data_IF_021354420572
#
_entry.id   IF_021354420572
#
_cell.length_a   1.000
_cell.length_b   1.000
_cell.length_c   1.000
_cell.angle_alpha   90.00
_cell.angle_beta   90.00
_cell.angle_gamma   90.00
#
_symmetry.space_group_name_H-M   'P 1'
#
loop_
_entity.id
_entity.type
_entity.pdbx_description
1 polymer ?
#
# COMPACT_ATOMS: atom_id res chain seq x y z
N UNK A 1 75.51 -26.72 68.19
CA UNK A 1 75.72 -25.58 67.91
C UNK A 1 75.70 -25.41 66.22
N UNK A 2 76.72 -26.41 65.22
CA UNK A 2 76.88 -26.97 63.28
C UNK A 2 75.49 -26.69 63.22
N UNK A 3 74.99 -27.85 63.57
CA UNK A 3 74.14 -28.60 63.59
C UNK A 3 72.89 -27.63 63.37
N UNK A 4 72.25 -27.09 63.96
CA UNK A 4 70.79 -26.31 64.40
C UNK A 4 71.43 -24.60 63.77
N UNK A 5 72.46 -24.05 63.46
CA UNK A 5 72.92 -23.27 62.29
C UNK A 5 72.99 -23.78 60.70
N UNK A 6 73.05 -25.21 60.74
CA UNK A 6 72.82 -25.49 59.18
C UNK A 6 71.14 -25.75 59.42
N UNK A 7 70.59 -26.22 59.67
CA UNK A 7 69.10 -26.88 59.76
C UNK A 7 68.13 -25.14 60.00
N UNK A 8 68.48 -24.00 60.43
CA UNK A 8 68.08 -23.15 60.58
C UNK A 8 68.72 -22.08 59.10
N UNK A 9 69.51 -22.13 58.76
CA UNK A 9 69.80 -21.97 56.77
C UNK A 9 68.97 -22.52 56.01
N UNK A 10 69.31 -23.97 56.08
CA UNK A 10 67.82 -24.29 55.54
C UNK A 10 66.41 -24.38 55.67
N UNK A 11 65.86 -23.72 56.59
CA UNK A 11 64.92 -23.57 56.66
C UNK A 11 64.37 -22.12 56.44
N UNK A 12 65.60 -21.12 56.86
CA UNK A 12 65.72 -20.05 56.01
C UNK A 12 65.55 -19.89 54.18
N UNK A 13 65.98 -20.57 53.76
CA UNK A 13 65.76 -21.16 51.73
C UNK A 13 64.58 -21.68 51.76
N UNK A 14 64.09 -22.47 52.58
CA UNK A 14 63.22 -22.88 51.82
C UNK A 14 61.64 -21.91 52.30
N UNK A 15 61.73 -20.68 53.49
CA UNK A 15 60.82 -19.51 53.22
C UNK A 15 61.18 -18.76 52.41
N UNK A 16 62.27 -18.44 52.00
CA UNK A 16 63.09 -17.05 51.40
C UNK A 16 61.72 -18.10 50.01
N UNK A 17 61.94 -19.23 49.85
CA UNK A 17 61.44 -20.02 47.94
C UNK A 17 60.20 -19.76 48.15
N UNK A 18 59.84 -20.47 48.89
CA UNK A 18 58.15 -19.90 49.36
C UNK A 18 57.65 -18.44 49.82
N UNK A 19 58.32 -17.23 49.82
CA UNK A 19 58.09 -16.34 49.85
C UNK A 19 57.95 -15.93 48.57
N UNK A 20 59.21 -15.84 47.91
CA UNK A 20 59.24 -15.62 46.50
C UNK A 20 58.49 -16.15 45.43
N UNK A 21 57.94 -17.41 45.50
CA UNK A 21 57.00 -18.32 44.94
C UNK A 21 55.57 -17.43 45.17
N UNK A 22 55.22 -17.48 45.87
CA UNK A 22 53.69 -16.67 46.92
C UNK A 22 53.77 -15.06 45.72
N UNK A 23 54.78 -14.39 45.72
CA UNK A 23 55.31 -12.83 45.55
C UNK A 23 54.79 -12.62 43.61
N UNK A 24 55.86 -13.49 42.80
CA UNK A 24 55.51 -14.17 41.38
C UNK A 24 53.97 -14.60 41.59
N UNK A 25 53.42 -15.61 41.88
CA UNK A 25 51.85 -15.59 41.83
C UNK A 25 51.14 -14.79 42.05
N UNK A 26 51.15 -13.71 42.81
CA UNK A 26 50.75 -12.45 43.37
C UNK A 26 50.83 -11.81 41.93
N UNK A 27 51.75 -11.67 41.55
CA UNK A 27 52.05 -10.83 40.75
C UNK A 27 51.44 -11.14 39.41
N UNK A 28 51.46 -12.31 38.53
CA UNK A 28 50.72 -13.16 37.76
C UNK A 28 49.41 -13.17 37.82
N UNK A 29 48.87 -13.18 38.71
CA UNK A 29 47.45 -13.10 39.06
C UNK A 29 46.84 -11.78 39.12
N UNK A 30 47.53 -10.81 39.66
CA UNK A 30 47.11 -9.50 39.52
C UNK A 30 47.20 -8.78 38.56
N UNK A 31 48.14 -9.12 37.79
CA UNK A 31 47.99 -9.09 35.76
C UNK A 31 47.01 -9.15 35.06
N UNK A 32 46.84 -10.81 35.27
CA UNK A 32 45.54 -11.29 35.19
C UNK A 32 43.82 -10.57 35.26
N UNK A 33 43.73 -10.52 36.66
CA UNK A 33 42.93 -9.13 37.02
C UNK A 33 42.72 -8.06 36.42
N UNK A 34 43.65 -7.23 36.01
CA UNK A 34 43.73 -6.15 35.42
C UNK A 34 42.78 -6.24 34.49
N UNK A 35 43.34 -7.01 33.50
CA UNK A 35 43.41 -7.26 31.79
C UNK A 35 41.76 -7.87 31.57
N UNK A 36 41.62 -8.41 32.63
CA UNK A 36 40.12 -9.06 32.54
C UNK A 36 39.04 -7.57 33.28
N UNK A 37 39.53 -6.92 34.06
CA UNK A 37 38.67 -5.71 34.38
C UNK A 37 38.80 -4.72 33.47
N UNK A 38 39.70 -4.65 32.71
CA UNK A 38 40.08 -3.77 31.73
C UNK A 38 38.82 -3.56 30.83
N UNK A 39 38.90 -5.52 30.20
CA UNK A 39 37.77 -5.55 29.24
C UNK A 39 36.44 -5.45 30.09
N UNK A 40 36.35 -5.93 31.06
CA UNK A 40 35.07 -6.11 31.77
C UNK A 40 34.18 -5.03 32.08
N UNK A 41 35.03 -4.04 31.98
CA UNK A 41 35.15 -2.65 33.12
C UNK A 41 34.38 -2.83 34.47
N UNK A 42 35.29 -3.99 35.12
CA UNK A 42 35.12 -4.19 36.65
C UNK A 42 36.24 -3.38 37.39
N UNK A 43 36.24 -3.34 38.84
CA UNK A 43 37.05 -2.57 39.74
C UNK A 43 37.86 -3.77 40.01
N UNK A 44 39.71 -3.51 39.75
CA UNK A 44 40.35 -4.70 40.35
C UNK A 44 40.86 -4.69 41.69
N UNK A 45 41.06 -5.89 41.85
CA UNK A 45 40.97 -6.17 43.33
C UNK A 45 42.82 -5.97 44.13
N UNK A 46 42.56 -5.34 44.80
CA UNK A 46 44.22 -4.52 45.48
C UNK A 46 44.52 -5.63 46.40
N UNK A 47 45.50 -6.14 46.34
CA UNK A 47 46.28 -7.07 48.15
C UNK A 47 47.92 -5.42 47.86
N UNK A 48 47.95 -5.74 49.12
CA UNK A 48 49.18 -4.66 49.18
C UNK A 48 50.00 -5.04 48.67
N UNK A 49 50.58 -4.46 47.87
CA UNK A 49 52.15 -5.47 47.49
C UNK A 49 53.51 -5.63 48.12
N UNK A 50 53.00 -4.98 48.97
CA UNK A 50 54.47 -5.13 50.35
C UNK A 50 54.20 -5.99 51.24
N UNK A 51 53.14 -7.17 51.06
CA UNK A 51 52.68 -7.98 52.20
C UNK A 51 52.60 -9.23 51.44
N UNK A 52 53.63 -10.35 52.04
CA UNK A 52 53.20 -11.41 51.43
C UNK A 52 52.15 -12.05 52.00
N UNK A 53 51.17 -12.47 50.84
CA UNK A 53 50.39 -12.90 50.87
C UNK A 53 50.45 -14.63 51.14
N UNK A 54 48.62 -15.19 51.97
CA UNK A 54 48.25 -16.31 52.27
C UNK A 54 47.63 -16.80 51.66
N UNK A 55 47.79 -18.05 51.80
CA UNK A 55 47.64 -19.23 50.71
C UNK A 55 46.10 -18.96 50.74
N UNK A 56 45.16 -19.01 51.32
CA UNK A 56 43.83 -18.38 51.38
C UNK A 56 43.78 -17.32 50.37
N UNK A 57 44.31 -16.28 50.64
CA UNK A 57 44.66 -15.16 49.88
C UNK A 57 44.54 -15.49 48.18
N UNK A 58 45.76 -16.60 48.26
CA UNK A 58 46.11 -16.96 46.65
C UNK A 58 44.84 -17.43 46.60
N UNK A 59 44.43 -18.24 47.18
CA UNK A 59 42.88 -18.88 46.38
C UNK A 59 41.65 -18.12 46.21
N UNK A 60 41.60 -17.47 46.83
CA UNK A 60 40.24 -16.36 46.75
C UNK A 60 40.48 -15.69 45.26
N UNK A 61 41.61 -15.25 45.08
CA UNK A 61 42.10 -14.53 44.13
C UNK A 61 41.97 -15.52 42.59
N UNK A 62 42.42 -16.89 42.51
CA UNK A 62 42.31 -17.47 41.64
C UNK A 62 40.49 -17.80 41.52
N UNK A 63 39.81 -18.12 42.62
CA UNK A 63 38.49 -17.88 42.45
C UNK A 63 38.00 -16.63 41.85
N UNK A 64 38.17 -15.82 41.86
CA UNK A 64 37.60 -14.59 41.89
C UNK A 64 38.30 -14.63 39.67
N UNK A 65 39.61 -14.94 39.05
CA UNK A 65 39.99 -15.37 38.23
C UNK A 65 39.05 -15.57 37.44
N UNK A 66 39.00 -17.22 38.08
CA UNK A 66 38.01 -17.99 37.16
C UNK A 66 36.65 -17.65 36.79
N UNK A 67 35.90 -17.03 38.13
CA UNK A 67 34.62 -16.50 37.86
C UNK A 67 34.70 -15.85 36.94
N UNK A 68 35.51 -14.32 36.54
CA UNK A 68 35.97 -13.51 35.69
C UNK A 68 35.73 -13.96 34.47
N UNK A 69 36.92 -14.94 34.35
CA UNK A 69 37.18 -15.29 32.68
C UNK A 69 35.71 -16.17 31.82
N UNK A 70 34.74 -16.90 33.44
CA UNK A 70 33.98 -17.13 32.77
C UNK A 70 32.83 -16.46 32.33
N UNK A 71 32.21 -15.36 32.87
CA UNK A 71 31.90 -14.20 32.82
C UNK A 71 32.55 -13.88 31.33
N UNK A 72 33.49 -13.64 30.83
CA UNK A 72 34.18 -13.04 29.60
C UNK A 72 33.57 -14.41 28.48
N UNK A 73 33.83 -15.33 29.03
CA UNK A 73 33.60 -16.28 27.69
C UNK A 73 31.91 -16.41 27.66
N UNK A 74 31.36 -16.17 28.74
CA UNK A 74 29.79 -16.09 29.11
C UNK A 74 29.47 -14.53 27.92
N UNK A 75 29.78 -13.46 28.10
CA UNK A 75 29.41 -12.48 27.47
C UNK A 75 29.85 -11.99 26.05
N UNK A 76 31.13 -12.81 25.90
CA UNK A 76 31.75 -13.01 24.52
C UNK A 76 30.57 -13.63 23.20
N UNK A 77 30.36 -15.23 23.90
CA UNK A 77 29.29 -15.59 23.21
C UNK A 77 27.62 -14.92 22.85
N UNK A 78 27.42 -14.17 24.20
CA UNK A 78 26.45 -13.37 23.58
C UNK A 78 26.48 -12.46 22.84
N UNK A 79 27.78 -11.31 23.05
CA UNK A 79 27.99 -10.82 21.78
C UNK A 79 28.13 -11.02 20.47
N UNK A 80 28.58 -12.21 20.25
CA UNK A 80 28.99 -12.79 18.98
C UNK A 80 27.68 -12.98 18.15
N UNK A 81 26.64 -13.55 19.68
CA UNK A 81 25.79 -13.76 18.61
C UNK A 81 24.45 -12.79 18.88
N UNK A 82 24.76 -11.75 19.22
CA UNK A 82 23.97 -10.64 18.71
C UNK A 82 24.55 -9.70 17.51
N UNK A 83 25.83 -9.61 17.87
CA UNK A 83 26.62 -9.34 16.38
C UNK A 83 25.75 -9.68 15.11
N UNK A 84 25.73 -11.07 15.32
CA UNK A 84 25.43 -11.58 13.85
C UNK A 84 23.44 -11.07 13.54
N UNK A 85 23.30 -11.15 15.16
CA UNK A 85 21.52 -11.03 14.40
C UNK A 85 21.90 -9.41 14.32
N UNK A 86 22.49 -8.67 14.18
CA UNK A 86 22.21 -7.25 14.30
C UNK A 86 22.82 -7.25 12.88
N UNK A 87 23.39 -7.58 12.02
CA UNK A 87 24.57 -7.65 10.91
C UNK A 87 23.12 -8.28 9.85
N UNK A 88 22.58 -9.26 9.87
CA UNK A 88 21.43 -9.95 9.14
C UNK A 88 20.31 -8.63 9.28
N UNK A 89 19.95 -8.26 10.10
CA UNK A 89 18.98 -7.22 10.41
C UNK A 89 19.10 -6.19 9.79
N UNK A 90 20.63 -5.16 9.87
CA UNK A 90 20.97 -4.67 9.60
C UNK A 90 21.21 -4.50 6.90
N UNK A 91 21.23 -5.66 7.00
CA UNK A 91 21.30 -6.13 5.91
C UNK A 91 19.98 -6.12 4.98
N UNK A 92 18.72 -7.01 5.53
CA UNK A 92 17.54 -6.84 5.25
C UNK A 92 16.72 -5.48 5.40
N UNK A 93 17.00 -4.81 6.29
CA UNK A 93 16.96 -3.09 6.00
C UNK A 93 17.74 -2.44 4.78
N UNK A 94 18.36 -2.96 4.31
CA UNK A 94 19.56 -2.01 3.31
C UNK A 94 20.22 -0.89 4.26
N UNK A 95 20.33 -1.64 5.90
CA UNK A 95 20.91 -0.02 6.44
C UNK A 95 22.61 -0.71 6.50
N UNK A 96 23.31 0.93 6.18
CA UNK A 96 24.71 0.65 7.03
C UNK A 96 25.05 1.07 7.68
N UNK A 97 25.62 0.68 8.84
CA UNK A 97 26.80 1.40 10.32
C UNK A 97 27.14 2.97 10.02
N UNK A 98 26.15 3.61 10.93
CA UNK A 98 25.88 5.11 10.87
C UNK A 98 26.67 5.85 12.23
N UNK A 99 26.58 5.38 13.21
CA UNK A 99 26.54 5.67 14.72
C UNK A 99 28.12 4.91 15.33
N UNK A 100 28.74 5.76 15.86
CA UNK A 100 30.22 4.91 16.49
C UNK A 100 30.18 3.67 16.80
N UNK A 101 28.91 3.59 17.91
CA UNK A 101 28.64 2.22 18.22
C UNK A 101 28.47 1.70 16.85
N UNK A 102 27.28 1.49 16.60
CA UNK A 102 27.01 0.84 14.93
C UNK A 102 28.77 -0.12 14.14
N UNK A 103 29.24 1.15 14.02
CA UNK A 103 30.30 0.54 13.00
C UNK A 103 31.82 -0.11 14.34
N UNK A 104 31.33 -0.01 15.57
CA UNK A 104 32.55 -0.62 16.52
C UNK A 104 32.01 -1.90 16.43
N UNK A 105 30.50 -2.37 16.63
CA UNK A 105 29.86 -3.48 16.96
C UNK A 105 30.30 -4.35 15.38
N UNK A 106 29.73 -3.77 14.56
CA UNK A 106 29.93 -4.57 13.15
C UNK A 106 31.36 -4.43 12.34
N UNK A 107 32.22 -3.56 12.42
CA UNK A 107 33.13 -3.11 11.56
C UNK A 107 34.82 -4.09 12.57
N UNK A 108 34.63 -3.67 13.42
CA UNK A 108 35.44 -4.26 14.73
C UNK A 108 35.74 -5.15 14.70
N UNK A 109 37.07 -5.77 15.20
CA UNK A 109 37.29 -7.26 15.68
C UNK A 109 36.85 -7.39 16.49
N UNK A 110 36.51 -8.77 16.93
CA UNK A 110 35.68 -9.06 17.84
C UNK A 110 36.73 -9.37 19.10
N UNK A 111 37.56 -9.52 19.50
CA UNK A 111 38.47 -9.18 20.55
C UNK A 111 38.98 -8.19 21.07
N UNK A 112 38.43 -6.98 20.33
CA UNK A 112 38.59 -5.56 20.79
C UNK A 112 37.42 -4.80 21.25
N UNK A 113 36.46 -5.44 21.06
CA UNK A 113 35.02 -4.63 22.15
C UNK A 113 35.07 -4.74 23.41
N UNK A 114 34.62 -4.06 23.57
CA UNK A 114 34.82 -3.92 25.68
C UNK A 114 33.59 -4.38 25.85
N UNK A 115 33.24 -5.52 26.59
CA UNK A 115 32.14 -6.30 27.06
C UNK A 115 32.14 -5.66 28.38
N UNK A 116 31.61 -4.42 28.57
CA UNK A 116 31.00 -3.60 29.33
C UNK A 116 29.60 -4.31 29.58
N UNK A 117 29.15 -4.49 31.19
CA UNK A 117 27.66 -4.59 31.12
C UNK A 117 26.48 -3.09 30.36
N UNK A 118 27.40 -2.05 30.54
CA UNK A 118 26.49 -0.96 29.26
C UNK A 118 26.56 -1.15 27.81
N UNK A 119 27.79 -1.93 27.46
CA UNK A 119 27.56 -2.10 25.91
C UNK A 119 27.20 -3.31 25.61
N UNK A 120 26.72 -4.10 26.56
CA UNK A 120 26.40 -5.31 26.54
C UNK A 120 24.69 -5.26 26.03
N UNK A 121 23.93 -4.23 26.97
CA UNK A 121 22.75 -3.43 26.80
C UNK A 121 22.56 -2.79 25.94
N UNK A 122 23.53 -1.50 25.69
CA UNK A 122 23.30 -0.81 24.41
C UNK A 122 23.10 -2.35 23.25
N UNK A 123 23.79 -3.33 23.13
CA UNK A 123 23.31 -4.00 21.35
C UNK A 123 22.63 -4.59 22.14
N UNK A 124 21.54 -5.17 22.49
CA UNK A 124 20.07 -5.39 22.71
C UNK A 124 19.37 -4.36 22.44
N UNK A 125 19.13 -3.06 22.74
CA UNK A 125 18.62 -2.18 22.62
C UNK A 125 18.65 -1.85 21.04
N UNK A 126 19.99 -1.84 20.69
CA UNK A 126 20.39 -1.54 19.03
C UNK A 126 19.44 -2.63 18.30
N UNK A 127 19.33 -3.95 18.79
CA UNK A 127 18.96 -5.13 18.40
C UNK A 127 17.09 -5.20 17.88
N UNK A 128 16.74 -4.71 19.23
CA UNK A 128 15.45 -4.55 19.39
C UNK A 128 14.94 -3.31 18.46
N UNK A 129 15.94 -2.35 18.48
CA UNK A 129 15.61 -1.47 17.39
C UNK A 129 15.55 -1.42 15.77
N UNK A 130 16.23 -2.33 15.44
CA UNK A 130 15.90 -3.03 14.38
C UNK A 130 15.48 -4.11 13.82
N UNK A 131 14.90 -4.83 14.81
CA UNK A 131 13.78 -5.63 14.44
C UNK A 131 12.76 -5.31 14.56
N UNK A 132 12.51 -3.78 15.48
CA UNK A 132 10.95 -3.29 15.59
C UNK A 132 10.57 -2.48 14.25
N UNK A 133 11.78 -2.21 13.41
CA UNK A 133 11.97 -1.61 12.63
C UNK A 133 11.62 -2.68 11.23
N UNK A 134 12.43 -3.30 10.97
CA UNK A 134 11.80 -4.65 10.48
C UNK A 134 10.42 -5.15 10.35
N UNK A 135 9.74 -5.46 11.70
CA UNK A 135 8.54 -5.79 11.61
C UNK A 135 7.53 -4.75 10.92
N UNK A 136 8.09 -3.60 11.28
CA UNK A 136 7.12 -2.22 10.51
C UNK A 136 6.92 -1.90 9.41
N UNK A 137 7.80 -2.64 8.95
CA UNK A 137 8.52 -2.79 7.27
C UNK A 137 7.78 -3.88 6.54
N UNK A 138 7.48 -5.01 7.02
CA UNK A 138 6.65 -6.08 7.30
C UNK A 138 5.53 -5.94 7.19
N UNK A 139 4.88 -5.33 8.05
CA UNK A 139 3.11 -4.84 8.53
C UNK A 139 2.96 -3.82 7.65
N UNK A 140 3.72 -3.13 6.99
CA UNK A 140 3.39 -1.65 5.78
C UNK A 140 3.71 -2.86 4.60
N UNK A 141 4.57 -3.54 4.28
CA UNK A 141 4.44 -4.56 2.86
C UNK A 141 3.22 -5.19 2.86
N UNK A 142 2.74 -6.20 4.04
CA UNK A 142 1.37 -6.95 4.31
C UNK A 142 0.35 -5.99 3.73
N UNK A 143 0.18 -4.56 4.16
CA UNK A 143 -0.76 -3.80 4.09
C UNK A 143 -1.10 -3.46 2.34
N UNK A 144 0.19 -3.30 1.85
CA UNK A 144 0.13 -3.44 0.45
C UNK A 144 0.15 -4.24 -0.50
N UNK A 145 0.84 -5.50 -0.16
CA UNK A 145 0.11 -6.89 -0.66
C UNK A 145 -1.64 -7.07 -0.64
N UNK A 146 -2.23 -6.98 0.61
CA UNK A 146 -3.17 -6.98 0.55
C UNK A 146 -4.19 -6.35 -0.22
N UNK A 147 -3.85 -5.10 -0.71
CA UNK A 147 -4.04 -4.15 -1.10
C UNK A 147 -4.25 -4.50 -2.44
N UNK A 148 -2.87 -4.71 -2.92
CA UNK A 148 -2.90 -5.08 -4.33
C UNK A 148 -3.59 -6.50 -4.74
N UNK A 149 -3.65 -7.25 -3.81
CA UNK A 149 -4.49 -8.71 -4.06
C UNK A 149 -6.29 -8.19 -4.08
N UNK A 150 -6.88 -7.20 -3.53
CA UNK A 150 -8.23 -6.93 -3.62
C UNK A 150 -8.24 -6.28 -4.81
N UNK A 151 -7.79 -5.15 -5.19
CA UNK A 151 -7.73 -4.71 -6.40
C UNK A 151 -7.40 -5.34 -7.26
N UNK A 152 -6.63 -6.66 -7.42
CA UNK A 152 -6.02 -7.61 -8.72
C UNK A 152 -7.98 -8.50 -8.94
N UNK A 153 -8.39 -8.91 -7.61
CA UNK A 153 -9.50 -9.24 -7.98
C UNK A 153 -10.48 -8.08 -8.34
N UNK A 154 -10.73 -7.22 -7.59
CA UNK A 154 -11.66 -6.22 -8.52
C UNK A 154 -11.48 -6.02 -9.49
N UNK A 155 -10.12 -5.52 -10.29
CA UNK A 155 -10.23 -5.11 -11.73
C UNK A 155 -9.72 -6.38 -12.85
N UNK A 156 -9.51 -7.40 -11.85
CA UNK A 156 -9.62 -8.81 -12.63
C UNK A 156 -8.09 -8.65 -13.89
N UNK A 157 -7.36 -8.64 -13.14
CA UNK A 157 -6.00 -8.70 -13.66
C UNK A 157 -5.01 -9.63 -13.89
N UNK A 158 -4.92 -9.82 -15.20
CA UNK A 158 -4.55 -11.68 -15.75
C UNK A 158 -3.72 -11.69 -15.62
N UNK A 159 -3.26 -13.22 -15.25
CA UNK A 159 -2.19 -13.90 -14.15
C UNK A 159 -0.56 -13.25 -14.81
N UNK A 160 -0.37 -12.97 -16.00
CA UNK A 160 0.49 -12.62 -16.60
C UNK A 160 1.19 -11.08 -16.18
N UNK A 161 0.64 -10.03 -15.99
CA UNK A 161 0.70 -9.18 -14.95
C UNK A 161 1.01 -9.34 -13.33
N UNK A 162 0.68 -10.31 -13.09
CA UNK A 162 0.33 -10.79 -11.44
C UNK A 162 2.02 -11.41 -11.13
N UNK A 163 2.54 -12.26 -12.23
CA UNK A 163 3.83 -13.08 -12.65
C UNK A 163 4.77 -11.66 -12.25
N UNK A 164 4.53 -10.41 -12.83
CA UNK A 164 5.79 -9.80 -13.15
C UNK A 164 5.90 -8.84 -11.89
N UNK A 165 5.02 -8.76 -10.93
CA UNK A 165 5.72 -8.75 -9.38
C UNK A 165 5.73 -9.41 -8.19
N UNK A 166 5.49 -11.22 -8.88
CA UNK A 166 5.77 -11.76 -7.69
C UNK A 166 6.80 -11.92 -7.09
N UNK A 167 8.33 -11.63 -7.13
CA UNK A 167 9.29 -11.31 -6.75
C UNK A 167 9.34 -10.57 -5.66
N UNK A 168 8.40 -9.68 -5.71
CA UNK A 168 8.61 -8.52 -4.22
C UNK A 168 7.36 -9.08 -3.51
N UNK A 169 6.58 -9.99 -3.81
CA UNK A 169 5.03 -10.02 -2.80
C UNK A 169 5.86 -11.29 -1.76
N UNK A 170 7.34 -11.53 -1.67
CA UNK A 170 7.21 -12.44 -0.59
C UNK A 170 8.46 -11.77 -0.01
N UNK A 171 9.27 -10.68 -0.53
CA UNK A 171 10.27 -10.40 0.57
C UNK A 171 10.07 -8.72 1.08
N UNK A 172 10.25 -8.08 2.31
CA UNK A 172 10.09 -6.78 2.60
C UNK A 172 11.22 -6.21 2.82
N UNK A 173 12.64 -6.17 1.72
CA UNK A 173 13.50 -5.29 1.55
C UNK A 173 12.45 -3.53 0.88
N UNK A 174 13.53 -2.53 0.87
CA UNK A 174 13.14 -1.10 0.13
C UNK A 174 13.23 -1.67 -0.94
N UNK A 175 13.47 -2.19 -1.69
CA UNK A 175 13.21 -2.42 -3.26
C UNK A 175 11.93 -3.35 -3.55
N UNK A 176 11.70 -3.80 -2.53
CA UNK A 176 9.98 -4.68 -2.65
C UNK A 176 9.22 -3.53 -2.08
N UNK A 177 9.38 -2.80 -0.97
CA UNK A 177 8.18 -2.01 -0.73
C UNK A 177 7.61 -0.84 -1.40
N UNK A 178 9.19 -0.12 -2.62
CA UNK A 178 9.00 0.44 -3.29
C UNK A 178 8.22 0.20 -5.17
N UNK A 179 8.33 -1.14 -5.10
CA UNK A 179 7.61 -1.93 -5.80
C UNK A 179 6.21 -2.19 -5.49
N UNK A 180 5.45 -2.83 -4.71
CA UNK A 180 4.86 -2.83 -4.05
C UNK A 180 3.57 -1.36 -3.76
N UNK A 181 4.21 -0.26 -3.55
CA UNK A 181 3.98 1.33 -3.27
C UNK A 181 3.83 1.46 -5.09
N UNK A 182 4.01 1.22 -5.90
CA UNK A 182 4.36 1.78 -7.29
C UNK A 182 3.16 1.09 -7.79
N UNK A 183 2.97 -0.42 -7.35
CA UNK A 183 2.40 -0.89 -7.95
C UNK A 183 0.72 -1.12 -7.45
N UNK A 184 0.55 -0.31 -6.04
CA UNK A 184 -0.92 0.24 -5.35
C UNK A 184 -1.06 1.13 -6.05
N UNK A 185 -0.28 2.27 -6.38
CA UNK A 185 -0.25 3.58 -7.30
C UNK A 185 -0.73 3.08 -9.12
N UNK A 186 -0.31 2.59 -9.42
CA UNK A 186 -0.96 1.55 -10.95
C UNK A 186 -2.05 1.64 -10.97
N UNK A 187 -2.43 0.37 -9.98
CA UNK A 187 -3.93 0.03 -9.95
C UNK A 187 -5.13 0.79 -9.38
N UNK A 188 -4.42 1.58 -8.47
CA UNK A 188 -5.94 2.78 -8.32
C UNK A 188 -5.75 3.65 -9.53
N UNK A 189 -4.71 3.75 -10.03
CA UNK A 189 -4.85 5.02 -11.28
C UNK A 189 -5.76 4.16 -12.36
N UNK A 190 -5.45 2.57 -12.46
CA UNK A 190 -6.49 1.86 -13.57
C UNK A 190 -7.91 1.54 -12.93
N UNK A 191 -8.25 1.41 -11.64
CA UNK A 191 -9.68 1.72 -11.39
C UNK A 191 -9.98 3.08 -11.58
N UNK A 192 -9.45 4.19 -11.36
CA UNK A 192 -9.72 5.21 -11.38
C UNK A 192 -10.50 5.44 -13.53
N UNK A 193 -9.33 5.17 -13.94
CA UNK A 193 -10.07 5.25 -15.48
C UNK A 193 -10.96 4.41 -15.67
N UNK A 194 -11.27 3.11 -14.74
CA UNK A 194 -12.53 2.07 -15.48
C UNK A 194 -13.51 3.35 -15.23
N UNK A 195 -13.75 3.66 -13.78
CA UNK A 195 -14.57 4.47 -13.21
C UNK A 195 -15.22 5.52 -14.59
N UNK A 196 -14.00 6.09 -14.69
CA UNK A 196 -14.20 7.02 -15.72
C UNK A 196 -15.00 6.78 -16.65
N UNK A 197 -14.15 6.12 -17.89
CA UNK A 197 -14.79 5.37 -18.93
C UNK A 197 -16.03 4.57 -19.02
N UNK A 198 -16.77 4.02 -17.93
CA UNK A 198 -17.63 3.23 -17.47
C UNK A 198 -18.66 4.61 -17.28
N UNK A 199 -18.61 5.40 -16.75
CA UNK A 199 -19.29 6.69 -16.09
C UNK A 199 -19.65 7.54 -17.40
N UNK A 200 -18.84 7.72 -18.47
CA UNK A 200 -18.65 8.01 -19.67
C UNK A 200 -19.55 7.60 -20.30
N UNK A 201 -19.84 6.01 -20.31
CA UNK A 201 -20.44 5.28 -21.09
C UNK A 201 -21.83 5.18 -21.06
N UNK A 202 -22.39 5.19 -19.24
CA UNK A 202 -23.23 5.99 -18.87
C UNK A 202 -23.63 6.78 -19.10
N UNK A 203 -23.06 8.02 -19.12
CA UNK A 203 -23.60 9.22 -19.86
C UNK A 203 -24.49 9.36 -21.04
N UNK A 204 -23.46 8.65 -22.02
CA UNK A 204 -24.09 8.38 -23.16
C UNK A 204 -25.32 7.69 -23.40
N UNK A 205 -25.48 6.75 -22.68
CA UNK A 205 -26.71 5.81 -22.72
C UNK A 205 -27.71 6.83 -21.88
N UNK A 206 -27.68 7.73 -20.92
CA UNK A 206 -28.49 8.99 -20.33
C UNK A 206 -28.96 9.46 -21.36
N UNK A 207 -27.68 10.34 -22.26
CA UNK A 207 -28.28 11.20 -23.22
C UNK A 207 -29.09 10.35 -24.09
N UNK A 208 -29.33 9.56 -24.57
CA UNK A 208 -29.96 8.65 -25.68
C UNK A 208 -31.75 8.22 -24.86
N UNK A 209 -31.30 7.75 -23.34
CA UNK A 209 -32.75 7.61 -23.06
C UNK A 209 -33.23 9.44 -22.41
N UNK A 210 -32.81 10.57 -22.43
CA UNK A 210 -32.87 11.77 -22.11
C UNK A 210 -33.89 12.05 -23.66
N UNK A 211 -33.06 11.82 -24.92
CA UNK A 211 -33.85 12.09 -25.75
C UNK A 211 -34.56 11.27 -26.20
N UNK A 212 -35.06 9.78 -25.99
CA UNK A 212 -36.16 9.27 -26.28
C UNK A 212 -37.29 9.32 -25.47
N UNK A 213 -37.05 10.22 -24.29
CA UNK A 213 -38.07 10.74 -23.32
C UNK A 213 -38.46 12.11 -23.51
N UNK A 214 -37.49 12.74 -24.76
CA UNK A 214 -37.85 14.18 -25.26
C UNK A 214 -37.88 15.07 -23.56
N UNK A 215 -36.79 14.75 -22.99
CA UNK A 215 -36.37 15.66 -21.60
C UNK A 215 -35.83 16.73 -22.39
N UNK A 216 -36.68 17.98 -21.64
CA UNK A 216 -36.23 19.16 -22.21
C UNK A 216 -34.39 19.73 -21.06
N UNK A 217 -34.20 20.82 -21.68
CA UNK A 217 -32.62 21.67 -21.03
C UNK A 217 -32.69 21.64 -19.52
N UNK A 218 -33.73 22.34 -19.70
CA UNK A 218 -33.80 22.15 -17.94
C UNK A 218 -34.13 20.87 -16.87
N UNK A 219 -34.45 19.81 -17.38
CA UNK A 219 -34.81 18.87 -16.82
C UNK A 219 -33.46 17.94 -16.79
N UNK A 220 -32.36 17.69 -18.25
CA UNK A 220 -31.45 17.34 -17.72
C UNK A 220 -30.41 17.93 -17.34
N UNK A 221 -30.51 19.51 -16.97
CA UNK A 221 -29.65 19.97 -15.56
C UNK A 221 -29.97 19.93 -14.47
N UNK A 222 -31.36 19.10 -14.16
CA UNK A 222 -31.57 19.22 -12.95
C UNK A 222 -31.00 18.01 -12.80
N UNK A 223 -30.37 16.90 -13.30
CA UNK A 223 -29.29 15.64 -12.69
C UNK A 223 -27.87 16.69 -12.80
N UNK A 224 -27.77 17.17 -11.70
CA UNK A 224 -25.87 17.49 -11.42
C UNK A 224 -24.57 16.66 -11.81
N UNK A 225 -24.63 15.82 -11.21
CA UNK A 225 -24.03 14.80 -11.24
C UNK A 225 -23.38 14.46 -12.85
N UNK A 226 -24.52 14.81 -13.74
CA UNK A 226 -24.00 14.45 -15.19
C UNK A 226 -22.55 15.17 -15.68
N UNK A 227 -22.64 16.47 -14.91
CA UNK A 227 -21.52 17.72 -15.60
C UNK A 227 -19.88 17.64 -14.47
N UNK A 228 -20.06 16.40 -13.76
CA UNK A 228 -19.36 16.41 -12.72
C UNK A 228 -17.88 15.52 -12.94
N UNK A 229 -16.44 16.16 -13.05
CA UNK A 229 -15.67 15.57 -13.34
C UNK A 229 -14.56 14.79 -12.67
N UNK A 230 -14.99 14.86 -11.24
CA UNK A 230 -14.40 14.31 -9.99
C UNK A 230 -14.78 12.72 -10.02
N UNK A 231 -14.21 11.93 -11.01
CA UNK A 231 -14.49 10.73 -10.94
C UNK A 231 -14.26 10.00 -9.67
N UNK A 232 -15.51 8.78 -9.16
CA UNK A 232 -15.70 8.39 -7.79
C UNK A 232 -16.67 7.36 -7.57
N UNK A 233 -16.30 6.26 -7.04
CA UNK A 233 -16.95 4.75 -6.41
C UNK A 233 -18.55 5.73 -6.75
N UNK A 234 -18.71 6.79 -5.88
CA UNK A 234 -20.25 7.56 -5.10
C UNK A 234 -20.68 8.45 -6.62
N UNK A 235 -19.53 9.20 -7.70
CA UNK A 235 -20.11 9.41 -8.51
C UNK A 235 -21.21 8.27 -9.86
N UNK A 236 -20.11 7.28 -9.76
CA UNK A 236 -20.45 6.24 -10.59
C UNK A 236 -21.74 5.22 -9.90
N UNK A 237 -22.33 5.28 -8.54
CA UNK A 237 -23.50 4.62 -8.25
C UNK A 237 -24.49 5.61 -8.64
N UNK A 238 -24.59 7.03 -8.74
CA UNK A 238 -25.47 7.67 -9.02
C UNK A 238 -25.59 7.70 -10.17
N UNK A 239 -25.05 7.54 -11.02
CA UNK A 239 -25.05 7.29 -12.29
C UNK A 239 -25.60 6.30 -13.23
N UNK A 240 -25.52 4.84 -12.53
CA UNK A 240 -26.13 3.84 -12.25
C UNK A 240 -27.38 3.52 -12.39
N UNK A 241 -27.59 4.43 -10.55
CA UNK A 241 -29.32 4.31 -10.29
C UNK A 241 -30.13 5.18 -11.15
N UNK A 242 -29.54 6.33 -11.98
CA UNK A 242 -30.27 7.30 -12.79
C UNK A 242 -30.79 6.40 -13.98
N UNK A 243 -29.19 5.96 -14.76
CA UNK A 243 -29.76 5.03 -15.86
C UNK A 243 -31.14 3.79 -15.57
N UNK A 244 -30.64 3.07 -14.49
CA UNK A 244 -32.15 1.99 -13.89
C UNK A 244 -33.18 2.88 -14.08
N UNK A 245 -33.33 4.15 -13.12
CA UNK A 245 -34.80 4.67 -13.33
C UNK A 245 -35.34 4.99 -14.86
N UNK A 246 -34.28 5.78 -15.76
CA UNK A 246 -34.61 5.98 -16.93
C UNK A 246 -35.07 4.64 -17.95
N UNK A 247 -34.01 3.86 -17.57
CA UNK A 247 -34.96 2.79 -18.40
C UNK A 247 -36.02 2.09 -17.96
N UNK A 248 -36.51 1.97 -16.70
CA UNK A 248 -37.73 1.70 -16.10
C UNK A 248 -38.84 3.30 -16.92
N UNK A 249 -38.50 4.40 -16.40
CA UNK A 249 -39.27 5.50 -16.93
C UNK A 249 -39.69 5.42 -18.23
N UNK A 250 -38.74 4.78 -19.16
CA UNK A 250 -39.01 4.86 -20.65
C UNK A 250 -40.00 3.48 -21.11
N UNK A 251 -39.47 2.24 -19.85
CA UNK A 251 -40.17 1.06 -20.31
C UNK A 251 -41.96 1.33 -19.63
N UNK A 252 -42.10 2.02 -18.96
CA UNK A 252 -43.17 2.40 -18.14
C UNK A 252 -44.34 2.63 -19.73
N UNK A 253 -43.85 4.25 -19.82
CA UNK A 253 -44.67 4.75 -21.31
C UNK A 253 -44.20 4.70 -22.40
N UNK A 254 -43.42 3.24 -22.59
CA UNK A 254 -43.01 2.83 -24.32
C UNK A 254 -43.93 3.39 -25.14
N UNK A 255 -45.15 3.00 -25.29
CA UNK A 255 -46.04 2.95 -26.17
C UNK A 255 -46.28 4.36 -26.14
N UNK A 256 -46.59 5.63 -24.86
CA UNK A 256 -46.42 6.92 -25.54
C UNK A 256 -45.42 7.55 -26.43
N UNK A 257 -44.31 7.19 -26.24
CA UNK A 257 -42.93 7.55 -26.32
C UNK A 257 -42.87 7.57 -27.78
N UNK A 258 -43.13 5.92 -27.98
CA UNK A 258 -43.16 5.16 -29.90
C UNK A 258 -44.21 5.87 -30.61
N UNK A 259 -45.32 6.49 -29.72
CA UNK A 259 -46.70 6.79 -30.55
C UNK A 259 -45.97 8.41 -30.68
N UNK A 260 -45.47 9.05 -30.06
CA UNK A 260 -45.00 10.38 -29.95
C UNK A 260 -43.82 10.67 -31.39
N UNK A 261 -43.04 9.70 -31.41
CA UNK A 261 -41.78 9.86 -32.34
C UNK A 261 -42.29 9.42 -33.42
N UNK A 262 -43.47 7.86 -33.71
CA UNK A 262 -44.16 8.16 -34.88
C UNK A 262 -44.71 8.93 -35.29
N UNK A 263 -45.29 9.63 -35.05
CA UNK A 263 -46.45 11.16 -35.32
C UNK A 263 -45.03 11.97 -35.76
N UNK A 264 -44.08 12.23 -35.31
CA UNK A 264 -43.31 13.07 -35.74
C UNK A 264 -42.54 13.11 -36.63
N UNK A 265 -42.12 11.78 -36.55
CA UNK A 265 -41.88 11.53 -38.24
C UNK A 265 -43.18 11.23 -39.48
N UNK A 266 -44.24 10.97 -39.06
CA UNK A 266 -45.28 10.77 -40.23
C UNK A 266 -45.17 12.48 -40.56
N UNK A 267 -45.28 13.53 -39.54
CA UNK A 267 -44.99 14.61 -39.76
C UNK A 267 -43.95 15.43 -40.52
N UNK A 268 -42.98 14.95 -40.47
CA UNK A 268 -41.82 15.42 -41.26
C UNK A 268 -41.49 15.40 -42.48
N UNK A 269 -42.69 13.99 -42.61
CA UNK A 269 -42.52 13.49 -43.80
C UNK A 269 -43.94 14.03 -44.81
N UNK A 270 -44.72 14.48 -43.79
CA UNK A 270 -45.71 15.32 -44.29
C UNK A 270 -45.21 16.90 -44.81
N UNK A 271 -44.08 17.68 -44.02
CA UNK A 271 -44.01 18.40 -44.14
C UNK A 271 -42.66 18.67 -45.84
N UNK A 272 -42.03 17.29 -45.78
CA UNK A 272 -41.08 17.36 -46.80
C UNK A 272 -42.16 17.25 -48.61
N UNK A 273 -43.28 16.60 -47.83
CA UNK A 273 -44.07 16.32 -49.46
C UNK A 273 -44.73 17.58 -49.70
N UNK A 274 -44.88 18.93 -48.62
CA UNK A 274 -45.71 19.92 -48.72
C UNK A 274 -44.38 20.60 -49.68
N UNK A 275 -43.48 20.52 -49.39
CA UNK A 275 -42.08 21.21 -49.90
C UNK A 275 -42.19 20.90 -51.08
N UNK A 276 -42.02 19.39 -51.56
CA UNK A 276 -41.71 18.86 -52.82
C UNK A 276 -43.09 19.22 -53.81
N UNK A 277 -44.11 19.75 -53.16
CA UNK A 277 -45.32 19.92 -53.27
C UNK A 277 -45.39 21.71 -53.80
N UNK A 278 -44.55 22.23 -53.19
CA UNK A 278 -44.41 23.69 -54.16
C UNK A 278 -43.22 23.49 -55.14
N UNK A 279 -42.09 22.96 -55.33
CA UNK A 279 -41.17 23.01 -56.39
C UNK A 279 -41.92 22.56 -57.76
N UNK A 280 -42.47 23.79 -58.60
CA UNK A 280 -42.49 23.86 -60.33
C UNK A 280 -41.82 22.67 -60.89
N UNK A 281 -40.54 22.24 -60.50
CA UNK A 281 -40.33 20.95 -61.31
C UNK A 281 -41.29 20.24 -61.15
N UNK A 282 -41.72 19.80 -60.16
CA UNK A 282 -42.69 18.16 -60.28
C UNK A 282 -43.52 18.05 -60.92
N UNK A 283 -43.45 18.69 -62.17
CA UNK A 283 -44.67 18.60 -63.21
C UNK A 283 -43.99 17.48 -64.59
N UNK A 284 -42.67 17.51 -64.87
CA UNK A 284 -41.29 17.19 -65.49
C UNK A 284 -41.14 15.53 -65.46
N UNK A 285 -41.50 15.17 -63.71
CA UNK A 285 -41.77 13.24 -63.72
C UNK A 285 -42.36 12.48 -64.54
N UNK A 286 -42.54 11.98 -65.24
CA UNK A 286 -43.05 10.76 -65.82
C UNK A 286 -43.23 9.78 -65.06
N UNK A 287 -44.38 9.63 -64.99
CA UNK A 287 -44.96 7.72 -64.49
C UNK A 287 -46.05 7.86 -63.15
N UNK A 288 -46.53 8.80 -62.82
CA UNK A 288 -47.46 8.70 -61.65
C UNK A 288 -46.88 9.00 -60.39
N UNK A 289 -46.18 9.48 -60.20
CA UNK A 289 -45.70 9.73 -58.98
C UNK A 289 -46.58 10.44 -58.20
N UNK A 290 -47.14 11.77 -58.85
CA UNK A 290 -47.31 12.91 -58.21
C UNK A 290 -48.63 12.55 -57.64
N UNK A 291 -49.25 11.32 -58.85
CA UNK A 291 -50.80 10.67 -57.55
C UNK A 291 -50.41 9.70 -56.40
N UNK A 292 -49.08 9.28 -56.43
CA UNK A 292 -48.62 8.48 -54.97
C UNK A 292 -48.44 9.29 -54.37
N UNK A 293 -47.42 10.36 -54.43
CA UNK A 293 -47.38 11.47 -53.23
C UNK A 293 -48.89 12.17 -52.75
N UNK A 294 -49.66 12.52 -53.73
CA UNK A 294 -50.83 12.85 -52.93
C UNK A 294 -51.61 12.23 -52.21
N UNK A 295 -51.85 10.81 -52.52
CA UNK A 295 -52.17 9.87 -51.42
C UNK A 295 -51.44 9.74 -50.38
N UNK A 296 -50.18 9.26 -50.39
CA UNK A 296 -49.73 9.14 -49.23
C UNK A 296 -49.98 10.07 -48.07
N UNK A 297 -49.74 11.46 -49.00
CA UNK A 297 -50.66 12.98 -48.28
C UNK A 297 -51.28 12.82 -47.30
N UNK A 298 -52.75 12.39 -47.92
CA UNK A 298 -54.20 12.32 -48.30
C UNK A 298 -54.40 11.03 -46.55
N UNK A 299 -53.64 10.20 -46.88
CA UNK A 299 -53.39 8.94 -45.93
C UNK A 299 -52.73 9.70 -44.43
N UNK A 300 -51.61 10.34 -44.70
CA UNK A 300 -50.88 10.88 -43.58
C UNK A 300 -51.99 12.11 -42.88
N UNK A 301 -52.44 13.16 -43.53
CA UNK A 301 -53.39 13.82 -43.11
C UNK A 301 -54.43 13.29 -42.32
N UNK A 302 -55.48 12.17 -42.17
CA UNK A 302 -55.97 11.31 -41.78
C UNK A 302 -55.46 10.34 -40.75
N UNK A 303 -54.32 9.75 -40.33
CA UNK A 303 -53.85 9.12 -39.98
C UNK A 303 -53.23 10.26 -38.38
N UNK A 304 -52.46 11.14 -38.97
CA UNK A 304 -52.10 12.16 -37.77
C UNK A 304 -52.58 12.59 -36.85
N UNK A 305 -53.95 12.83 -36.44
CA UNK A 305 -54.84 13.10 -35.59
C UNK A 305 -55.19 11.10 -34.71
N UNK A 306 -55.28 10.90 -35.44
CA UNK A 306 -55.22 9.43 -34.90
C UNK A 306 -54.01 8.97 -33.37
N UNK A 307 -53.09 8.97 -34.01
CA UNK A 307 -51.97 8.98 -33.13
C UNK A 307 -51.45 9.98 -32.06
N UNK A 308 -51.99 11.28 -32.45
CA UNK A 308 -52.02 12.31 -31.06
C UNK A 308 -53.31 11.78 -30.32
N UNK A 309 -54.56 11.32 -30.49
CA UNK A 309 -55.42 11.24 -29.63
C UNK A 309 -55.41 9.82 -29.09
N UNK A 310 -55.23 8.60 -29.73
CA UNK A 310 -55.03 7.41 -29.09
C UNK A 310 -53.62 7.29 -27.91
N UNK A 311 -52.47 7.80 -28.04
CA UNK A 311 -51.54 8.49 -26.47
C UNK A 311 -51.56 9.73 -25.66
N UNK A 312 -52.03 10.21 -26.26
CA UNK A 312 -52.02 11.76 -25.70
C UNK A 312 -52.57 12.09 -25.16
N UNK A 313 -54.06 11.54 -24.98
CA UNK A 313 -55.42 11.53 -23.82
C UNK A 313 -54.89 10.63 -22.54
N UNK A 314 -54.32 9.43 -22.55
CA UNK A 314 -54.42 8.45 -21.63
C UNK A 314 -53.23 8.82 -20.52
N UNK A 315 -52.26 9.89 -20.99
CA UNK A 315 -51.33 10.52 -19.80
C UNK A 315 -51.51 12.01 -19.35
N UNK A 316 -52.37 12.56 -18.51
CA UNK A 316 -52.62 13.83 -18.78
C UNK A 316 -51.12 14.37 -17.77
N UNK A 317 -50.13 14.07 -17.49
CA UNK A 317 -49.27 14.36 -16.61
C UNK A 317 -48.05 14.35 -17.92
N UNK A 318 -48.11 14.04 -18.54
CA UNK A 318 -47.14 14.26 -19.84
C UNK A 318 -47.99 15.08 -21.19
N UNK A 319 -48.78 14.89 -21.24
CA UNK A 319 -49.43 16.32 -21.55
C UNK A 319 -48.91 17.73 -22.04
N UNK A 320 -48.92 17.96 -20.62
CA UNK A 320 -47.86 19.39 -20.28
C UNK A 320 -46.71 19.79 -20.84
N UNK A 321 -45.79 18.54 -20.96
CA UNK A 321 -44.25 18.81 -21.12
C UNK A 321 -44.55 18.75 -22.65
N UNK A 322 -45.48 17.61 -23.17
CA UNK A 322 -45.37 17.77 -24.62
C UNK A 322 -45.97 19.28 -25.29
N UNK A 323 -47.17 19.64 -24.44
CA UNK A 323 -47.58 21.34 -24.98
C UNK A 323 -46.43 21.98 -24.97
N UNK A 324 -45.56 22.08 -23.82
CA UNK A 324 -44.67 22.99 -23.69
C UNK A 324 -43.50 22.83 -24.86
N UNK A 325 -43.44 21.74 -25.64
CA UNK A 325 -42.21 21.86 -26.45
C UNK A 325 -42.82 21.93 -27.58
N UNK A 326 -43.87 21.32 -27.82
CA UNK A 326 -44.81 21.88 -29.25
C UNK A 326 -45.30 23.81 -29.62
N UNK A 327 -45.17 24.70 -28.43
CA UNK A 327 -45.42 25.51 -28.53
C UNK A 327 -44.78 26.30 -28.96
N UNK A 328 -43.15 26.44 -28.51
CA UNK A 328 -42.03 27.28 -28.13
C UNK A 328 -41.35 27.45 -30.17
N UNK A 329 -41.83 26.42 -31.07
CA UNK A 329 -41.22 26.31 -31.91
C UNK A 329 -42.70 26.73 -33.55
N UNK A 330 -43.83 27.65 -33.21
CA UNK A 330 -44.46 27.23 -34.27
C UNK A 330 -44.61 28.87 -34.06
#
# INVERSE_FOLDING_TARGET
MLQQEKDLRIHLEVMLKEKNQRMQALKTLTEQDQDLCDLLCFQSFSVSADSVPSLEQLEKFRQRISSLTAEKERRRKEFVTLKKQIILCMDDLDQLPETSFEKDVVCEDEESFCLSEENMNSLKVLLHQLESRKAENERVCDSYREKIHELWERLQIPQEERDAISEHMTLSKKINMEALQAEVKRLEELKLKNIQNVTEDIRNDIAVFWDKCFYSTDQRQAFVPYYDDDFSEELLSLHDAEIVWLKQYYEDHKDLFEGVHKWEESWRLFLELEEKAKDPARFTNRGGNLLKEEKQRADLVKGLPKVIMTHVLRDTHLYTTIQKLGVSEI
#
